data_IF_082145381542
#
_entry.id   IF_082145381542
#
_cell.length_a   1.000
_cell.length_b   1.000
_cell.length_c   1.000
_cell.angle_alpha   90.00
_cell.angle_beta   90.00
_cell.angle_gamma   90.00
#
_symmetry.space_group_name_H-M   'P 1'
#
loop_
_entity.id
_entity.type
_entity.pdbx_description
1 polymer ?
#
# COMPACT_ATOMS: atom_id res chain seq x y z
N UNK A 1 12.45 -0.02 -11.78
CA UNK A 1 12.24 -0.66 -12.34
C UNK A 1 11.74 -2.23 -11.77
N UNK A 2 12.07 -2.46 -10.59
CA UNK A 2 11.37 -3.37 -9.57
C UNK A 2 10.23 -2.83 -9.44
N UNK A 3 9.89 -2.07 -9.17
CA UNK A 3 8.12 -1.30 -8.81
C UNK A 3 7.43 -1.56 -10.27
N UNK A 4 8.12 -1.12 -11.50
CA UNK A 4 7.26 -1.47 -12.43
C UNK A 4 7.07 -2.82 -12.79
N UNK A 5 7.82 -3.85 -13.01
CA UNK A 5 7.78 -5.11 -12.94
C UNK A 5 6.81 -5.43 -11.83
N UNK A 6 7.07 -5.28 -10.61
CA UNK A 6 6.06 -5.84 -9.88
C UNK A 6 4.63 -5.31 -9.83
N UNK A 7 4.42 -3.71 -10.30
CA UNK A 7 3.17 -3.01 -10.76
C UNK A 7 2.76 -4.06 -11.90
N UNK A 8 3.67 -4.58 -12.73
CA UNK A 8 2.52 -5.36 -13.92
C UNK A 8 2.04 -6.85 -13.40
N UNK A 9 2.95 -7.67 -12.67
CA UNK A 9 3.13 -8.88 -12.25
C UNK A 9 1.59 -8.52 -11.57
N UNK A 10 1.38 -7.44 -10.53
CA UNK A 10 0.43 -7.37 -10.12
C UNK A 10 -1.12 -6.99 -10.47
N UNK A 11 -1.17 -6.89 -12.08
CA UNK A 11 -2.21 -6.11 -12.51
C UNK A 11 -2.39 -7.80 -13.73
N UNK A 12 -0.89 -8.23 -13.68
CA UNK A 12 -1.56 -9.39 -14.40
C UNK A 12 -2.07 -10.66 -14.04
N UNK A 13 -2.25 -11.04 -12.42
CA UNK A 13 -2.22 -11.52 -10.85
C UNK A 13 -3.95 -11.12 -11.34
N UNK A 14 -4.64 -9.96 -10.61
CA UNK A 14 -5.61 -9.36 -11.06
C UNK A 14 -6.40 -9.80 -11.75
N UNK A 15 -6.12 -9.50 -13.28
CA UNK A 15 -6.81 -10.06 -14.29
C UNK A 15 -7.09 -11.11 -14.41
N UNK A 16 -6.60 -12.67 -13.74
CA UNK A 16 -6.68 -13.59 -13.99
C UNK A 16 -7.52 -13.91 -12.72
N UNK A 17 -7.66 -12.99 -11.56
CA UNK A 17 -8.85 -13.45 -10.34
C UNK A 17 -10.41 -12.93 -11.20
N UNK A 18 -10.25 -11.73 -12.00
CA UNK A 18 -12.08 -11.05 -12.52
C UNK A 18 -12.05 -12.34 -13.16
N UNK A 19 -11.06 -12.71 -14.15
CA UNK A 19 -11.61 -13.90 -15.49
C UNK A 19 -11.93 -15.16 -14.25
N UNK A 20 -11.50 -15.40 -13.10
CA UNK A 20 -12.14 -16.50 -12.73
C UNK A 20 -13.63 -16.63 -11.92
N UNK A 21 -13.70 -15.70 -11.01
CA UNK A 21 -14.91 -14.98 -10.59
C UNK A 21 -16.18 -15.20 -11.85
N UNK A 22 -15.70 -14.64 -12.85
CA UNK A 22 -17.04 -14.32 -13.67
C UNK A 22 -17.30 -15.49 -14.32
N UNK A 23 -16.60 -16.65 -14.81
CA UNK A 23 -17.25 -18.23 -14.53
C UNK A 23 -17.93 -18.82 -13.81
N UNK A 24 -18.07 -17.93 -12.76
CA UNK A 24 -19.23 -19.06 -11.49
C UNK A 24 -20.44 -18.77 -10.96
N UNK A 25 -21.27 -18.11 -11.68
CA UNK A 25 -22.03 -17.70 -11.54
C UNK A 25 -23.26 -17.60 -12.71
N UNK A 26 -24.10 -18.75 -13.11
CA UNK A 26 -26.13 -18.35 -13.17
C UNK A 26 -26.08 -20.03 -13.88
N UNK A 27 -27.27 -20.38 -13.38
CA UNK A 27 -28.01 -21.14 -14.04
C UNK A 27 -29.69 -21.15 -13.27
N UNK A 28 -30.40 -20.99 -13.80
CA UNK A 28 -31.80 -21.47 -13.70
C UNK A 28 -32.36 -21.74 -15.23
N UNK A 29 -33.34 -22.79 -14.97
CA UNK A 29 -33.76 -23.98 -16.37
C UNK A 29 -35.47 -23.48 -16.33
N UNK A 30 -35.58 -24.39 -17.88
CA UNK A 30 -36.83 -25.00 -18.56
C UNK A 30 -37.08 -24.05 -19.69
N UNK A 31 -37.23 -25.41 -20.81
CA UNK A 31 -37.73 -26.86 -21.37
C UNK A 31 -37.37 -27.12 -22.91
N UNK A 32 -36.70 -28.16 -23.35
CA UNK A 32 -37.30 -28.67 -24.36
C UNK A 32 -35.87 -30.05 -25.14
N UNK A 33 -36.24 -30.74 -24.12
CA UNK A 33 -35.59 -32.04 -24.43
C UNK A 33 -34.66 -33.13 -25.15
N UNK A 34 -35.12 -32.48 -26.50
CA UNK A 34 -34.47 -33.08 -27.75
C UNK A 34 -33.31 -32.69 -28.09
N UNK A 35 -33.24 -31.16 -28.24
CA UNK A 35 -32.36 -30.18 -28.49
C UNK A 35 -31.18 -29.86 -27.45
N UNK A 36 -31.72 -30.16 -26.31
CA UNK A 36 -31.37 -29.69 -25.31
C UNK A 36 -30.38 -30.63 -24.62
N UNK A 37 -30.23 -31.98 -24.66
CA UNK A 37 -29.02 -32.83 -24.56
C UNK A 37 -27.84 -32.33 -25.62
N UNK A 38 -27.59 -32.54 -26.78
CA UNK A 38 -26.76 -31.89 -27.82
C UNK A 38 -26.76 -30.29 -27.14
N UNK A 39 -27.12 -29.51 -27.17
CA UNK A 39 -26.59 -28.37 -25.98
C UNK A 39 -26.06 -28.25 -24.78
N UNK A 40 -26.45 -29.32 -24.18
CA UNK A 40 -25.66 -29.34 -22.85
C UNK A 40 -24.54 -30.32 -23.38
N UNK A 41 -24.76 -31.32 -23.90
CA UNK A 41 -23.36 -31.71 -24.03
C UNK A 41 -22.35 -30.85 -24.67
N UNK A 42 -22.63 -30.02 -25.77
CA UNK A 42 -21.96 -29.20 -26.53
C UNK A 42 -21.40 -27.96 -25.36
N UNK A 43 -22.69 -27.48 -24.36
CA UNK A 43 -21.91 -26.39 -23.47
C UNK A 43 -20.78 -27.11 -22.26
N UNK A 44 -21.36 -28.49 -21.75
CA UNK A 44 -20.30 -28.88 -20.89
C UNK A 44 -19.10 -29.60 -21.98
N UNK A 45 -19.08 -29.87 -23.24
CA UNK A 45 -17.52 -29.09 -24.21
C UNK A 45 -16.43 -27.94 -24.43
N UNK A 46 -17.93 -26.66 -24.07
CA UNK A 46 -17.40 -25.67 -23.71
C UNK A 46 -17.04 -25.94 -22.53
N UNK A 47 -17.63 -25.81 -21.40
CA UNK A 47 -17.44 -25.77 -20.34
C UNK A 47 -15.77 -26.52 -19.75
N UNK A 48 -15.74 -27.37 -20.53
CA UNK A 48 -14.40 -28.52 -20.09
C UNK A 48 -13.00 -28.10 -20.85
N UNK A 49 -13.51 -27.13 -22.15
CA UNK A 49 -12.02 -26.58 -22.85
C UNK A 49 -11.73 -25.01 -22.22
N UNK A 50 -13.16 -24.23 -21.87
CA UNK A 50 -12.41 -23.11 -20.71
C UNK A 50 -12.05 -23.58 -19.20
N UNK A 51 -12.55 -24.85 -18.90
CA UNK A 51 -11.47 -25.09 -17.49
C UNK A 51 -10.00 -25.52 -17.68
N UNK A 52 -10.48 -26.28 -18.66
CA UNK A 52 -8.37 -26.53 -19.58
C UNK A 52 -7.42 -25.48 -19.60
N UNK A 53 -8.46 -24.69 -20.50
CA UNK A 53 -7.12 -23.07 -20.64
C UNK A 53 -7.29 -22.33 -19.71
N UNK A 54 -8.42 -22.34 -18.93
CA UNK A 54 -7.82 -21.49 -17.40
C UNK A 54 -6.47 -22.38 -16.72
N UNK A 55 -7.01 -23.61 -16.71
CA UNK A 55 -5.70 -24.89 -15.84
C UNK A 55 -4.56 -24.13 -16.58
N UNK A 56 -4.28 -24.09 -17.85
CA UNK A 56 -2.79 -24.21 -18.90
C UNK A 56 -2.58 -22.52 -18.05
N UNK A 57 -3.84 -21.73 -18.83
CA UNK A 57 -3.39 -20.06 -17.94
C UNK A 57 -2.45 -20.03 -16.65
N UNK A 58 -3.56 -20.53 -15.72
CA UNK A 58 -3.01 -20.95 -14.32
C UNK A 58 -1.68 -21.63 -14.08
N UNK A 59 -1.09 -22.34 -14.99
CA UNK A 59 0.04 -23.12 -14.86
C UNK A 59 1.41 -22.15 -15.46
N UNK A 60 0.81 -21.23 -16.48
CA UNK A 60 2.00 -20.29 -17.16
C UNK A 60 1.89 -19.19 -15.94
N UNK A 61 1.51 -18.57 -15.57
CA UNK A 61 0.97 -17.60 -14.55
C UNK A 61 1.86 -18.04 -13.54
N UNK A 62 1.93 -18.99 -12.85
CA UNK A 62 2.57 -19.56 -11.92
C UNK A 62 4.08 -19.70 -12.31
N UNK A 63 4.26 -20.26 -13.50
CA UNK A 63 5.38 -20.61 -13.68
C UNK A 63 6.33 -19.24 -13.99
N UNK A 64 5.41 -17.89 -14.52
CA UNK A 64 5.89 -16.77 -14.60
C UNK A 64 6.17 -16.14 -13.66
N UNK A 65 5.41 -16.52 -12.59
CA UNK A 65 5.56 -16.01 -11.31
C UNK A 65 6.88 -16.19 -10.75
N UNK A 66 6.82 -17.65 -10.55
CA UNK A 66 8.62 -18.41 -9.86
C UNK A 66 9.64 -17.78 -10.58
N UNK A 67 9.56 -17.70 -11.78
CA UNK A 67 10.66 -17.12 -13.05
C UNK A 67 10.84 -15.58 -12.45
N UNK A 68 9.94 -14.67 -12.48
CA UNK A 68 10.05 -13.12 -11.89
C UNK A 68 11.29 -13.60 -10.37
N UNK A 69 9.97 -14.32 -9.60
CA UNK A 69 10.79 -14.69 -8.28
C UNK A 69 12.58 -14.61 -8.28
N UNK A 70 12.85 -15.46 -9.16
CA UNK A 70 14.56 -15.65 -9.26
C UNK A 70 14.65 -14.46 -9.65
N UNK A 71 14.51 -13.51 -10.74
CA UNK A 71 14.92 -12.47 -11.22
C UNK A 71 15.24 -11.41 -9.52
N UNK A 72 14.01 -11.37 -8.55
CA UNK A 72 14.13 -10.48 -7.64
C UNK A 72 15.30 -10.83 -6.48
N UNK A 73 15.22 -12.41 -6.97
CA UNK A 73 16.57 -12.60 -5.61
C UNK A 73 17.92 -12.59 -6.31
N UNK A 74 18.45 -12.25 -7.73
CA UNK A 74 19.46 -11.64 -8.77
C UNK A 74 19.02 -10.25 -8.43
N UNK A 75 18.50 -10.07 -7.96
CA UNK A 75 18.53 -8.28 -8.00
C UNK A 75 18.95 -7.79 -6.22
N UNK A 76 18.68 -8.79 -5.46
CA UNK A 76 18.93 -8.52 -4.18
C UNK A 76 20.60 -9.59 -4.00
N UNK A 77 20.92 -9.81 -4.76
CA UNK A 77 22.37 -10.91 -4.14
C UNK A 77 23.37 -9.76 -5.05
N UNK A 78 22.99 -9.22 -6.61
CA UNK A 78 23.58 -7.94 -6.80
C UNK A 78 23.81 -6.86 -5.59
N UNK A 79 22.62 -6.59 -5.41
CA UNK A 79 22.82 -5.39 -3.64
C UNK A 79 23.13 -6.01 -3.07
N UNK A 80 23.69 -7.18 -2.64
CA UNK A 80 24.05 -7.48 -1.33
C UNK A 80 25.78 -7.33 -1.89
N UNK A 81 26.25 -7.82 -3.02
CA UNK A 81 27.63 -8.02 -3.63
C UNK A 81 27.99 -6.34 -3.94
N UNK A 82 27.46 -5.54 -4.05
CA UNK A 82 27.66 -4.26 -4.18
C UNK A 82 28.10 -3.86 -3.22
N UNK A 83 26.99 -3.92 -2.04
CA UNK A 83 27.24 -3.59 -0.67
C UNK A 83 28.36 -4.16 -0.02
N UNK A 84 29.08 -5.50 -0.03
CA UNK A 84 30.06 -6.10 0.40
C UNK A 84 31.28 -5.19 -0.58
N UNK A 85 31.44 -4.92 -1.60
CA UNK A 85 32.52 -4.35 -2.42
C UNK A 85 32.77 -3.11 -2.40
N UNK A 86 31.51 -2.41 -1.87
CA UNK A 86 31.29 -0.86 -1.95
C UNK A 86 30.68 -0.20 0.15
N UNK A 87 31.34 -0.37 1.06
CA UNK A 87 31.22 -0.70 2.15
C UNK A 87 30.57 1.13 2.22
N UNK A 88 30.93 1.95 1.64
CA UNK A 88 30.44 3.28 1.94
C UNK A 88 28.67 2.96 1.01
N UNK A 89 28.49 2.11 0.46
CA UNK A 89 26.93 2.13 0.03
C UNK A 89 26.19 1.54 1.26
N UNK A 90 26.29 0.46 1.83
CA UNK A 90 26.05 0.40 3.29
C UNK A 90 26.00 1.38 4.16
N UNK A 91 27.11 2.56 4.42
CA UNK A 91 27.26 3.52 5.19
C UNK A 91 25.87 4.39 5.11
N UNK A 92 25.67 4.61 3.41
CA UNK A 92 24.66 5.85 3.34
C UNK A 92 23.77 5.32 3.35
N UNK A 93 23.11 3.75 3.25
CA UNK A 93 22.04 2.97 3.01
C UNK A 93 21.39 3.18 5.28
N UNK A 94 22.10 2.98 5.90
CA UNK A 94 22.38 3.16 7.23
C UNK A 94 21.81 4.70 8.24
N UNK A 95 22.39 5.57 7.37
CA UNK A 95 22.66 7.02 7.06
C UNK A 95 20.89 7.47 7.15
N UNK A 96 20.77 6.92 5.53
CA UNK A 96 19.24 7.27 5.34
C UNK A 96 18.54 6.72 5.78
N UNK A 97 18.34 5.64 6.71
CA UNK A 97 17.53 4.79 7.28
C UNK A 97 17.12 5.37 8.68
N UNK A 98 18.48 5.88 9.47
CA UNK A 98 18.56 6.65 10.67
C UNK A 98 17.98 7.77 10.30
N UNK A 99 18.00 8.43 9.13
CA UNK A 99 17.82 10.21 9.00
C UNK A 99 16.14 9.70 9.00
N UNK A 100 15.31 8.67 8.03
CA UNK A 100 14.09 8.50 7.79
C UNK A 100 13.56 8.21 9.13
N UNK A 101 14.02 7.49 10.33
CA UNK A 101 13.46 7.26 11.82
C UNK A 101 13.27 8.76 12.55
N UNK A 102 14.41 9.36 12.20
CA UNK A 102 14.52 10.42 13.77
C UNK A 102 14.46 11.76 12.94
N UNK A 103 14.02 12.02 11.79
CA UNK A 103 14.02 13.13 11.21
C UNK A 103 12.53 13.37 9.92
N UNK A 104 11.73 13.86 11.00
CA UNK A 104 10.39 14.51 9.98
C UNK A 104 10.45 14.56 8.50
N UNK A 105 11.52 15.69 8.08
CA UNK A 105 11.84 16.22 7.30
C UNK A 105 12.51 15.47 5.90
N UNK A 106 12.99 14.55 6.43
CA UNK A 106 14.20 13.57 5.77
C UNK A 106 12.54 12.16 5.01
N UNK A 107 11.60 12.59 6.13
CA UNK A 107 10.29 11.85 4.96
C UNK A 107 9.86 12.24 4.10
N UNK A 108 9.76 13.19 3.68
CA UNK A 108 9.15 13.85 2.62
C UNK A 108 9.34 13.71 1.33
N UNK A 109 8.35 13.69 0.26
CA UNK A 109 8.69 13.34 -1.37
C UNK A 109 9.85 14.21 -1.59
N UNK A 110 10.54 15.30 -1.09
CA UNK A 110 11.49 15.77 -1.42
C UNK A 110 12.97 15.04 -1.08
N UNK A 111 13.03 14.86 0.36
CA UNK A 111 14.04 14.62 0.52
C UNK A 111 14.02 12.85 0.39
N UNK A 112 12.84 11.86 0.50
CA UNK A 112 13.04 10.75 0.17
C UNK A 112 11.56 10.27 -0.93
N UNK A 113 12.02 10.17 -1.86
CA UNK A 113 11.23 10.47 -3.56
C UNK A 113 10.61 9.52 -3.55
N UNK A 114 11.35 8.09 -3.60
CA UNK A 114 10.54 6.68 -3.45
C UNK A 114 11.19 6.01 -2.30
N UNK A 115 9.81 5.50 -2.16
CA UNK A 115 9.78 4.90 -1.08
C UNK A 115 9.74 3.64 -0.91
N UNK A 116 9.60 2.74 -1.99
CA UNK A 116 9.81 1.91 -2.85
C UNK A 116 11.50 1.42 -2.73
N UNK A 117 12.24 2.29 -3.15
CA UNK A 117 13.66 2.65 -2.91
C UNK A 117 14.53 2.29 -1.64
N UNK A 118 13.55 3.54 -1.04
CA UNK A 118 14.21 3.60 0.52
C UNK A 118 13.85 2.04 1.36
N UNK A 119 13.27 1.32 0.91
CA UNK A 119 12.98 0.15 1.85
C UNK A 119 13.71 -1.32 1.32
N UNK A 120 14.37 -0.79 -0.25
CA UNK A 120 15.57 -1.51 -0.32
C UNK A 120 16.78 -1.60 -0.03
N UNK A 121 16.81 0.24 0.95
CA UNK A 121 18.49 0.08 1.70
C UNK A 121 18.32 -1.00 3.21
N UNK A 122 17.04 -1.78 3.32
CA UNK A 122 16.87 -2.66 4.37
C UNK A 122 17.38 -4.23 4.05
N UNK A 123 18.07 -4.37 2.73
CA UNK A 123 18.43 -5.53 2.40
C UNK A 123 20.13 -5.33 2.86
N UNK A 124 20.55 -4.18 2.76
CA UNK A 124 22.16 -4.34 2.74
C UNK A 124 22.26 -3.31 4.45
N UNK A 125 21.34 -2.89 5.39
CA UNK A 125 21.28 -2.36 6.15
C UNK A 125 21.39 -3.59 7.33
N UNK A 126 22.83 -3.40 8.62
CA UNK A 126 23.28 -4.50 9.89
C UNK A 126 22.16 -4.22 10.49
N UNK A 127 22.01 -2.60 11.19
CA UNK A 127 21.62 -1.91 12.24
C UNK A 127 20.38 -1.61 12.31
N UNK A 128 19.52 -1.57 10.90
CA UNK A 128 17.91 -1.48 10.93
C UNK A 128 17.24 -2.71 10.51
N UNK A 129 16.23 -2.93 10.88
CA UNK A 129 15.23 -3.65 10.86
C UNK A 129 13.80 -3.09 10.09
N UNK A 130 12.64 -3.89 9.66
CA UNK A 130 11.55 -3.27 9.06
C UNK A 130 10.94 -3.03 10.19
N UNK A 131 10.30 -3.51 11.31
CA UNK A 131 9.79 -3.16 12.85
C UNK A 131 10.66 -1.67 12.85
N UNK A 132 12.00 -1.15 12.90
CA UNK A 132 12.39 0.00 13.42
C UNK A 132 11.51 1.15 12.39
N UNK A 133 11.56 0.56 11.64
CA UNK A 133 11.15 1.73 10.33
C UNK A 133 9.32 1.72 10.21
N UNK A 134 8.61 1.02 10.41
CA UNK A 134 7.43 0.61 9.90
C UNK A 134 6.66 1.54 10.21
N UNK A 135 6.27 2.04 11.58
CA UNK A 135 5.40 3.24 11.77
C UNK A 135 5.93 4.43 11.14
N UNK A 136 6.82 4.70 10.68
CA UNK A 136 7.02 6.00 9.99
C UNK A 136 7.16 5.91 8.69
N UNK A 137 7.41 4.68 7.91
CA UNK A 137 7.01 4.83 6.47
C UNK A 137 5.86 4.76 6.71
N UNK A 138 4.99 3.27 7.65
CA UNK A 138 3.54 3.17 6.91
C UNK A 138 2.74 5.11 7.05
N UNK A 139 2.90 5.42 8.40
CA UNK A 139 2.21 7.14 8.23
C UNK A 139 2.61 7.21 6.96
N UNK A 140 3.90 7.56 6.44
CA UNK A 140 4.27 8.88 4.94
C UNK A 140 3.36 8.24 3.85
N UNK A 141 3.72 6.38 3.89
CA UNK A 141 2.57 6.46 2.61
C UNK A 141 1.93 6.52 3.04
N UNK A 142 1.11 6.57 3.59
CA UNK A 142 -0.22 6.73 3.89
C UNK A 142 -0.74 8.21 3.06
N UNK A 143 -0.20 9.30 4.17
CA UNK A 143 -0.10 10.41 3.83
C UNK A 143 0.20 10.83 2.35
N UNK A 144 1.15 10.22 1.51
CA UNK A 144 1.28 10.15 0.01
C UNK A 144 0.33 9.45 -0.15
N UNK A 145 -0.67 8.42 -0.16
CA UNK A 145 -1.54 7.65 -0.78
C UNK A 145 -3.02 8.62 -1.14
N UNK A 146 -3.17 9.58 0.06
CA UNK A 146 -4.29 10.29 -0.52
C UNK A 146 -4.63 10.82 -1.38
N UNK A 147 -3.17 11.20 -1.81
CA UNK A 147 -4.06 12.05 -3.13
C UNK A 147 -3.96 10.98 -4.19
N UNK A 148 -3.94 10.52 -4.46
CA UNK A 148 -4.51 9.23 -5.45
C UNK A 148 -5.76 8.31 -5.18
N UNK A 149 -6.19 8.77 -3.82
CA UNK A 149 -7.53 8.07 -3.20
C UNK A 149 -8.66 9.19 -3.61
N UNK A 150 -7.56 10.13 -3.99
CA UNK A 150 -8.71 12.26 -3.95
C UNK A 150 -9.25 12.33 -5.16
N UNK A 151 -8.30 12.29 -5.74
CA UNK A 151 -7.51 13.25 -6.85
C UNK A 151 -8.74 11.63 -8.10
N UNK A 152 -10.11 13.22 -8.89
CA UNK A 152 -10.94 12.51 -9.64
C UNK A 152 -9.99 12.14 -11.50
N UNK A 153 -9.00 12.91 -11.73
CA UNK A 153 -8.18 12.60 -12.79
C UNK A 153 -7.43 11.91 -12.93
N UNK A 154 -6.37 11.15 -11.88
CA UNK A 154 -5.11 10.61 -11.69
C UNK A 154 -5.34 9.34 -10.74
N UNK A 155 -6.53 10.07 -10.00
CA UNK A 155 -6.67 8.56 -8.58
C UNK A 155 -7.58 7.71 -8.82
N UNK A 156 -8.55 7.69 -7.52
CA UNK A 156 -9.95 7.24 -7.56
C UNK A 156 -10.90 7.71 -7.60
N UNK A 157 -10.84 9.03 -7.47
CA UNK A 157 -11.85 9.94 -7.21
C UNK A 157 -13.15 10.07 -6.52
N UNK A 158 -12.51 9.56 -5.25
CA UNK A 158 -13.18 9.87 -3.36
C UNK A 158 -13.02 11.05 -3.40
N UNK A 159 -13.25 12.27 -3.77
CA UNK A 159 -12.64 13.32 -2.85
C UNK A 159 -13.87 13.58 -1.76
N UNK A 160 -14.89 12.40 -1.60
CA UNK A 160 -15.70 12.83 -0.90
C UNK A 160 -14.99 12.11 0.78
N UNK A 161 -14.02 11.61 0.60
CA UNK A 161 -13.15 11.01 1.75
C UNK A 161 -11.89 12.09 2.26
N UNK A 162 -12.01 13.47 2.05
CA UNK A 162 -11.35 14.56 2.30
C UNK A 162 -12.35 15.27 3.44
N UNK A 163 -13.76 15.07 3.38
CA UNK A 163 -14.37 15.88 4.37
C UNK A 163 -13.78 14.87 5.82
N UNK A 164 -13.49 15.69 6.55
CA UNK A 164 -13.46 14.59 8.02
C UNK A 164 -14.43 14.81 9.00
N UNK A 165 -15.52 13.49 9.15
CA UNK A 165 -16.55 13.08 9.86
C UNK A 165 -15.91 12.93 11.02
N UNK A 166 -17.29 13.58 12.07
CA UNK A 166 -17.06 13.45 13.48
C UNK A 166 -17.58 12.36 14.30
N UNK A 167 -18.27 11.18 13.56
CA UNK A 167 -18.38 10.33 14.32
C UNK A 167 -17.00 9.43 14.13
N UNK A 168 -16.47 8.70 15.45
CA UNK A 168 -14.75 8.33 15.71
C UNK A 168 -14.78 7.11 14.44
N UNK A 169 -15.84 6.33 14.42
CA UNK A 169 -16.24 4.88 13.34
C UNK A 169 -17.19 5.49 12.00
N UNK A 170 -15.95 5.51 10.97
CA UNK A 170 -16.61 5.33 9.89
C UNK A 170 -16.33 4.45 8.73
N UNK A 171 -17.42 3.48 8.41
CA UNK A 171 -17.20 1.75 7.68
C UNK A 171 -17.01 2.16 6.29
N UNK A 172 -17.50 3.49 5.64
CA UNK A 172 -17.30 3.87 4.30
C UNK A 172 -15.68 4.79 4.34
N UNK A 173 -15.67 5.26 5.03
CA UNK A 173 -13.61 5.52 5.25
C UNK A 173 -13.14 4.51 5.03
N UNK A 174 -13.08 3.77 6.05
CA UNK A 174 -12.24 2.60 5.43
C UNK A 174 -12.52 1.04 4.72
N UNK A 175 -13.52 1.11 4.51
CA UNK A 175 -13.90 0.80 3.07
C UNK A 175 -13.19 1.20 2.12
N UNK A 176 -13.54 2.43 1.64
CA UNK A 176 -13.35 3.39 0.18
C UNK A 176 -11.58 3.66 0.36
N UNK A 177 -11.18 3.83 1.29
CA UNK A 177 -9.68 4.01 1.61
C UNK A 177 -9.13 3.51 1.34
N UNK A 178 -9.42 1.77 2.18
CA UNK A 178 -8.63 0.45 1.62
C UNK A 178 -8.42 0.05 0.27
N UNK A 179 -9.45 -0.15 -0.60
CA UNK A 179 -9.94 -0.31 -1.88
C UNK A 179 -9.14 0.94 -2.85
N UNK A 180 -8.59 2.15 -2.36
CA UNK A 180 -8.10 2.80 -3.03
C UNK A 180 -6.72 2.94 -2.70
N UNK A 181 -6.14 2.02 -1.53
CA UNK A 181 -4.83 1.93 -1.54
C UNK A 181 -4.35 0.49 -1.82
N UNK A 182 -5.07 -0.54 -2.37
CA UNK A 182 -4.58 -1.86 -2.81
C UNK A 182 -3.47 -1.67 -3.01
N UNK A 183 -3.35 -1.05 -4.23
CA UNK A 183 -2.16 -1.74 -4.79
C UNK A 183 -0.80 -1.60 -3.76
N UNK A 184 -0.93 0.23 -3.34
CA UNK A 184 0.58 0.33 -2.25
C UNK A 184 0.53 -0.45 -1.04
N UNK A 185 -1.09 -0.86 -0.46
CA UNK A 185 -0.43 -1.84 0.93
C UNK A 185 -0.37 -3.52 0.90
N UNK A 186 -0.70 -3.60 -1.04
CA UNK A 186 -0.01 -5.27 -1.55
C UNK A 186 1.49 -4.81 -1.98
N UNK A 187 1.96 -3.52 -2.16
CA UNK A 187 3.34 -3.45 -2.59
C UNK A 187 4.07 -3.40 -1.37
N UNK A 188 3.55 -2.91 -0.32
CA UNK A 188 4.32 -2.74 1.16
C UNK A 188 4.55 -3.80 1.88
N UNK A 189 3.12 -5.26 1.87
CA UNK A 189 3.36 -6.30 2.46
C UNK A 189 4.27 -7.14 1.29
N UNK A 190 4.25 -6.91 0.26
CA UNK A 190 5.34 -8.04 -0.69
C UNK A 190 6.58 -7.57 0.08
N UNK A 191 7.04 -6.21 0.27
CA UNK A 191 8.21 -5.93 0.99
C UNK A 191 8.77 -6.28 2.02
N UNK A 192 7.80 -6.54 2.78
CA UNK A 192 8.05 -7.21 4.26
C UNK A 192 7.94 -8.47 4.05
N UNK A 193 7.06 -9.15 3.49
CA UNK A 193 7.73 -10.88 2.97
C UNK A 193 8.87 -10.93 2.61
N UNK A 194 9.95 -9.81 1.90
CA UNK A 194 11.10 -9.93 1.50
C UNK A 194 12.29 -9.31 2.21
N UNK A 195 11.62 -8.44 3.46
CA UNK A 195 12.56 -8.03 4.12
C UNK A 195 12.53 -9.05 5.62
N UNK A 196 11.32 -9.07 6.25
CA UNK A 196 11.10 -10.01 7.55
C UNK A 196 11.44 -11.46 7.07
N UNK A 197 10.88 -11.72 5.95
CA UNK A 197 10.95 -13.29 6.40
C UNK A 197 11.97 -14.24 5.09
N UNK A 198 12.77 -13.53 4.87
CA UNK A 198 14.02 -13.55 3.58
C UNK A 198 15.05 -15.08 4.57
N UNK A 199 15.46 -14.15 5.33
CA UNK A 199 16.16 -15.23 6.49
C UNK A 199 15.49 -16.42 6.63
N UNK A 200 14.22 -16.56 7.10
CA UNK A 200 13.27 -17.66 7.34
C UNK A 200 12.94 -18.28 5.98
N UNK A 201 13.19 -18.11 4.51
CA UNK A 201 13.28 -18.81 3.83
C UNK A 201 14.29 -19.69 3.60
N UNK A 202 15.59 -19.24 3.78
CA UNK A 202 16.90 -20.00 3.78
C UNK A 202 17.16 -20.73 4.60
N UNK A 203 17.06 -20.52 6.18
CA UNK A 203 17.23 -21.29 7.46
C UNK A 203 16.12 -22.38 7.88
N UNK A 204 16.07 -23.81 7.46
CA UNK A 204 14.91 -24.10 7.41
C UNK A 204 14.85 -24.77 8.69
N UNK A 205 15.44 -24.32 9.37
CA UNK A 205 15.26 -24.13 11.42
C UNK A 205 15.06 -23.29 12.20
N UNK A 206 13.88 -22.96 12.98
CA UNK A 206 13.13 -22.15 13.89
C UNK A 206 14.02 -22.06 14.77
N UNK A 207 15.06 -22.11 15.14
CA UNK A 207 16.20 -22.10 16.24
C UNK A 207 16.84 -20.39 15.29
N UNK A 208 16.12 -19.94 16.21
CA UNK A 208 16.99 -17.92 16.36
C UNK A 208 16.39 -17.17 14.89
N UNK A 209 15.23 -16.33 15.44
CA UNK A 209 14.73 -15.44 14.66
C UNK A 209 15.50 -13.71 14.71
N UNK A 210 17.22 -14.09 15.09
CA UNK A 210 18.02 -13.02 15.31
C UNK A 210 18.98 -12.51 14.02
N UNK A 211 18.69 -13.43 13.44
CA UNK A 211 19.76 -13.52 12.32
C UNK A 211 19.61 -13.23 10.75
N UNK A 212 18.74 -12.21 10.26
CA UNK A 212 18.91 -11.22 8.78
C UNK A 212 20.42 -10.76 8.98
N UNK A 213 21.47 -11.15 8.86
CA UNK A 213 22.61 -10.09 8.26
C UNK A 213 22.75 -10.18 6.99
N UNK A 214 22.70 -8.72 6.23
CA UNK A 214 23.04 -8.79 5.03
C UNK A 214 24.19 -9.62 4.31
N UNK A 215 25.32 -9.81 5.14
CA UNK A 215 26.56 -11.02 4.96
C UNK A 215 25.79 -12.32 5.18
N UNK A 216 25.23 -12.96 5.78
CA UNK A 216 24.78 -14.21 5.98
C UNK A 216 24.04 -14.52 4.53
N UNK A 217 22.85 -13.16 4.56
CA UNK A 217 22.55 -13.52 3.23
C UNK A 217 23.15 -13.40 2.16
N UNK A 218 23.74 -12.43 2.17
CA UNK A 218 24.89 -12.55 0.94
C UNK A 218 25.48 -14.01 0.41
N UNK A 219 26.26 -14.46 1.71
CA UNK A 219 26.49 -15.62 1.39
C UNK A 219 25.89 -17.20 0.86
N UNK A 220 24.86 -17.22 1.45
CA UNK A 220 23.46 -17.92 1.27
C UNK A 220 23.79 -17.86 -0.39
N UNK A 221 23.05 -16.58 -1.06
CA UNK A 221 22.99 -16.02 -2.46
C UNK A 221 24.37 -16.31 -3.46
N UNK A 222 26.01 -16.30 -2.57
CA UNK A 222 26.68 -16.57 -3.34
C UNK A 222 26.85 -17.86 -3.62
N UNK A 223 26.49 -18.73 -3.16
CA UNK A 223 26.40 -20.09 -3.15
C UNK A 223 25.47 -20.98 -3.77
N UNK A 224 24.52 -19.93 -4.03
CA UNK A 224 22.90 -20.32 -4.84
C UNK A 224 23.37 -19.69 -6.63
N UNK A 225 24.00 -18.83 -6.96
CA UNK A 225 24.80 -18.07 -7.76
C UNK A 225 23.50 -17.20 -8.08
N UNK A 226 22.96 -16.76 -6.60
CA UNK A 226 21.83 -15.46 -6.77
C UNK A 226 20.46 -16.50 -6.65
N UNK A 227 20.10 -17.71 -6.98
CA UNK A 227 18.88 -18.25 -6.95
C UNK A 227 18.26 -18.96 -5.74
N UNK A 228 17.15 -18.91 -5.78
CA UNK A 228 16.42 -19.05 -4.45
C UNK A 228 16.75 -20.82 -4.24
N UNK A 229 16.67 -21.12 -2.90
CA UNK A 229 16.89 -22.77 -2.65
C UNK A 229 15.52 -23.24 -3.33
N UNK A 230 15.85 -24.52 -3.24
CA UNK A 230 14.17 -25.55 -3.51
C UNK A 230 13.30 -25.29 -2.68
N UNK A 231 12.11 -25.03 -3.54
CA UNK A 231 10.73 -24.37 -2.85
C UNK A 231 10.30 -23.07 -2.55
N UNK A 232 11.51 -22.01 -2.10
CA UNK A 232 11.44 -21.20 -1.54
C UNK A 232 10.58 -19.88 -2.38
N UNK A 233 10.91 -20.13 -3.80
CA UNK A 233 9.79 -19.46 -4.52
C UNK A 233 8.74 -20.02 -4.55
N UNK A 234 8.52 -20.87 -4.74
CA UNK A 234 7.12 -21.38 -4.93
C UNK A 234 6.28 -21.46 -3.27
N UNK A 235 6.89 -21.02 -1.94
CA UNK A 235 6.20 -20.44 -0.81
C UNK A 235 6.15 -19.16 -1.10
N UNK A 236 7.16 -18.61 -1.61
CA UNK A 236 7.01 -16.81 -1.86
C UNK A 236 5.63 -16.43 -2.60
N UNK A 237 5.34 -17.46 -3.65
CA UNK A 237 4.61 -17.08 -4.76
C UNK A 237 3.54 -17.73 -3.68
N UNK A 238 3.32 -18.81 -2.74
CA UNK A 238 1.52 -19.10 -1.61
C UNK A 238 1.63 -17.40 -0.66
N UNK A 239 2.70 -16.81 -0.53
CA UNK A 239 2.57 -15.84 0.85
C UNK A 239 2.16 -14.29 -0.29
N UNK A 240 2.26 -14.12 -1.70
CA UNK A 240 2.38 -13.07 -2.63
C UNK A 240 0.65 -13.41 -2.51
N UNK A 241 0.17 -14.82 -2.92
CA UNK A 241 -1.51 -15.08 -3.17
C UNK A 241 -2.06 -14.64 -1.98
N UNK A 242 -1.40 -15.08 -0.51
CA UNK A 242 -2.16 -14.65 0.42
C UNK A 242 -2.40 -13.04 0.84
N UNK A 243 -1.22 -12.26 0.44
CA UNK A 243 -1.44 -10.92 0.14
C UNK A 243 -2.43 -10.37 -0.55
N UNK A 244 -2.76 -10.93 -1.71
CA UNK A 244 -4.29 -10.52 -2.76
C UNK A 244 -5.45 -10.81 -2.15
N UNK A 245 -5.50 -11.59 -1.01
CA UNK A 245 -6.55 -12.70 -0.20
C UNK A 245 -6.91 -11.35 0.90
N UNK A 246 -6.24 -10.13 1.26
CA UNK A 246 -6.23 -9.19 2.00
C UNK A 246 -7.53 -8.38 1.62
N UNK A 247 -8.78 -7.85 2.30
CA UNK A 247 -9.58 -7.50 1.95
C UNK A 247 -9.85 -6.12 3.30
N UNK A 248 -9.37 -5.99 3.88
CA UNK A 248 -9.24 -5.27 4.99
C UNK A 248 -8.38 -4.66 5.96
N UNK A 249 -8.35 -3.25 6.30
CA UNK A 249 -7.55 -3.04 7.35
C UNK A 249 -7.07 -3.59 8.64
N UNK A 250 -8.08 -4.15 9.32
CA UNK A 250 -7.85 -5.68 9.93
C UNK A 250 -7.05 -6.67 9.44
N UNK A 251 -7.23 -7.43 8.59
CA UNK A 251 -6.53 -8.51 7.87
C UNK A 251 -5.57 -8.01 7.80
N UNK A 252 -4.78 -6.70 7.05
CA UNK A 252 -3.55 -6.27 6.71
C UNK A 252 -2.71 -6.00 8.17
N UNK A 253 -3.15 -5.95 8.69
CA UNK A 253 -2.24 -5.47 10.38
C UNK A 253 -2.50 -7.11 11.20
N UNK A 254 -3.22 -7.65 10.89
CA UNK A 254 -3.54 -9.49 11.05
C UNK A 254 -2.13 -9.96 10.66
N UNK A 255 -1.70 -9.41 9.26
CA UNK A 255 -1.47 -10.16 7.88
C UNK A 255 0.42 -9.62 8.45
N UNK A 256 0.67 -8.50 9.02
CA UNK A 256 1.72 -7.67 9.19
C UNK A 256 2.63 -8.54 10.40
N UNK A 257 1.62 -8.78 11.20
CA UNK A 257 2.17 -9.69 12.04
C UNK A 257 2.92 -8.35 13.39
N UNK A 258 2.76 -7.08 13.30
CA UNK A 258 3.88 -5.43 13.90
C UNK A 258 3.03 -5.36 15.07
N UNK A 259 2.26 -6.57 16.06
CA UNK A 259 2.01 -5.95 17.08
C UNK A 259 0.53 -6.34 17.34
N UNK A 260 -0.79 -6.07 18.23
CA UNK A 260 -2.12 -5.93 18.22
C UNK A 260 -2.88 -5.17 17.44
N UNK A 261 -3.64 -5.82 17.01
CA UNK A 261 -4.42 -5.04 15.56
C UNK A 261 -5.14 -4.14 15.91
N UNK A 262 -5.01 -2.92 15.44
CA UNK A 262 -5.68 -1.53 15.78
C UNK A 262 -6.71 -1.52 15.74
N UNK A 263 -7.74 -1.19 16.77
CA UNK A 263 -9.36 -1.27 16.31
C UNK A 263 -9.61 -0.05 15.19
N UNK A 264 -11.00 -0.61 15.34
CA UNK A 264 -11.60 0.33 13.85
C UNK A 264 -11.38 1.64 14.32
N UNK A 265 -11.37 2.21 15.32
CA UNK A 265 -11.88 3.51 15.63
C UNK A 265 -10.50 4.05 15.70
N UNK A 266 -9.64 3.15 16.21
CA UNK A 266 -7.62 3.98 15.91
C UNK A 266 -7.70 3.55 14.40
N UNK A 267 -7.52 2.53 13.57
CA UNK A 267 -8.00 2.89 12.02
C UNK A 267 -8.31 3.87 11.20
N UNK A 268 -9.92 4.71 11.88
CA UNK A 268 -10.38 5.40 11.11
C UNK A 268 -9.79 7.00 11.50
N UNK A 269 -9.39 6.87 12.77
CA UNK A 269 -8.38 8.21 13.47
C UNK A 269 -7.10 8.02 12.43
N UNK A 270 -6.94 7.08 12.08
CA UNK A 270 -5.32 6.88 11.60
C UNK A 270 -5.68 7.52 9.87
N UNK A 271 -6.81 7.40 9.40
CA UNK A 271 -7.33 7.79 7.55
C UNK A 271 -7.52 8.78 8.02
N UNK A 272 -7.74 9.51 8.83
CA UNK A 272 -8.45 11.01 8.59
C UNK A 272 -6.81 11.70 9.08
N UNK A 273 -6.03 11.09 10.01
CA UNK A 273 -4.46 11.62 10.15
C UNK A 273 -3.72 12.10 9.12
N UNK A 274 -3.94 10.45 8.35
CA UNK A 274 -3.18 10.67 6.86
C UNK A 274 -3.75 11.79 5.93
N UNK A 275 -4.76 12.32 6.18
CA UNK A 275 -5.67 13.45 5.25
C UNK A 275 -5.55 14.27 5.62
N UNK A 276 -5.40 14.85 7.26
CA UNK A 276 -4.57 16.01 7.34
C UNK A 276 -3.04 15.99 7.49
N UNK A 277 -2.33 15.08 7.80
CA UNK A 277 -0.95 15.22 6.99
C UNK A 277 -0.61 15.25 5.51
N UNK A 278 -1.61 14.98 4.59
CA UNK A 278 -1.30 15.31 3.50
C UNK A 278 -1.31 16.50 3.14
N UNK A 279 -2.52 17.28 3.59
CA UNK A 279 -2.60 18.57 3.58
C UNK A 279 -1.66 19.45 3.72
N UNK A 280 -1.19 19.17 4.81
CA UNK A 280 0.24 19.74 6.11
C UNK A 280 1.55 19.79 4.94
N UNK A 281 1.80 18.57 4.36
CA UNK A 281 2.74 17.96 3.54
C UNK A 281 2.20 18.61 1.93
N UNK A 282 1.22 19.52 1.88
CA UNK A 282 0.89 19.49 0.52
C UNK A 282 0.82 18.41 -0.75
N UNK A 283 0.88 17.53 -0.29
CA UNK A 283 0.52 15.99 -1.28
C UNK A 283 -0.70 16.30 -1.93
N UNK A 284 -1.73 16.75 -1.73
CA UNK A 284 -2.87 17.24 -2.11
C UNK A 284 -3.35 18.81 -1.90
N UNK A 285 -4.26 19.04 -2.61
CA UNK A 285 -5.34 20.69 -2.09
C UNK A 285 -6.57 20.33 -2.75
N UNK A 286 -7.01 20.63 -1.33
CA UNK A 286 -8.93 20.59 -1.04
C UNK A 286 -9.11 22.34 -1.43
N UNK A 287 -9.87 22.26 -2.37
CA UNK A 287 -10.60 23.60 -2.56
C UNK A 287 -11.64 24.17 -2.07
N UNK A 288 -12.12 22.56 -1.56
CA UNK A 288 -13.81 22.77 -1.28
C UNK A 288 -13.98 23.21 0.36
N UNK A 289 -14.46 23.53 0.68
CA UNK A 289 -15.13 23.97 1.93
C UNK A 289 -15.75 22.71 2.72
N UNK A 290 -15.63 23.12 4.04
CA UNK A 290 -16.38 22.10 4.91
C UNK A 290 -17.58 21.20 4.33
N UNK A 291 -18.37 22.31 4.10
CA UNK A 291 -19.98 22.41 3.60
C UNK A 291 -20.01 21.83 2.66
N UNK A 292 -19.45 22.27 1.55
CA UNK A 292 -19.32 21.47 -0.05
C UNK A 292 -18.80 20.01 0.18
N UNK A 293 -17.96 19.75 0.91
CA UNK A 293 -17.06 18.34 1.13
C UNK A 293 -18.74 17.76 1.82
N UNK A 294 -19.21 18.10 2.52
CA UNK A 294 -20.12 17.24 3.61
C UNK A 294 -21.46 17.39 2.17
N UNK A 295 -21.71 18.11 1.33
CA UNK A 295 -22.74 17.96 0.45
C UNK A 295 -22.06 16.87 -0.02
N UNK A 296 -20.94 16.57 -0.82
CA UNK A 296 -20.29 15.56 -1.50
C UNK A 296 -20.33 14.31 -1.11
N UNK A 297 -19.84 14.27 0.30
CA UNK A 297 -20.40 13.08 1.22
C UNK A 297 -21.44 12.27 1.49
N UNK A 298 -22.23 13.23 1.92
CA UNK A 298 -23.89 13.01 1.83
C UNK A 298 -24.66 12.31 0.99
N UNK A 299 -24.44 12.33 -0.77
CA UNK A 299 -24.57 11.70 -1.72
C UNK A 299 -23.95 10.19 -1.56
N UNK A 300 -22.86 10.59 -1.20
CA UNK A 300 -22.41 8.41 -1.00
C UNK A 300 -22.54 8.13 0.39
N UNK A 301 -22.31 8.80 1.21
CA UNK A 301 -22.58 8.34 2.91
C UNK A 301 -24.28 8.37 3.03
N UNK A 302 -25.14 7.53 3.46
CA UNK A 302 -26.54 7.93 3.59
C UNK A 302 -26.44 7.33 5.60
N UNK A 303 -25.25 7.13 6.00
CA UNK A 303 -25.49 7.19 7.35
C UNK A 303 -24.74 8.77 8.07
N UNK A 304 -24.60 9.35 7.55
CA UNK A 304 -24.20 10.86 8.31
C UNK A 304 -25.25 11.26 8.75
N UNK A 305 -24.74 12.01 10.15
CA UNK A 305 -25.95 12.14 11.28
C UNK A 305 -27.59 12.91 10.45
N UNK A 306 -28.05 13.00 10.82
CA UNK A 306 -29.24 13.80 10.04
C UNK A 306 -29.47 15.01 10.01
N UNK A 307 -28.10 15.89 11.69
CA UNK A 307 -28.13 17.22 11.76
C UNK A 307 -27.17 17.77 10.83
N UNK A 308 -26.14 16.95 10.63
CA UNK A 308 -25.43 17.45 9.71
C UNK A 308 -25.66 17.81 8.50
N UNK A 309 -26.81 16.51 8.02
CA UNK A 309 -27.43 16.89 6.47
C UNK A 309 -28.33 18.12 6.87
N UNK A 310 -28.84 18.18 7.83
CA UNK A 310 -29.84 19.59 7.80
C UNK A 310 -29.40 20.46 7.37
N UNK A 311 -27.82 20.99 8.18
CA UNK A 311 -27.16 22.33 8.03
C UNK A 311 -27.03 22.46 6.57
N UNK A 312 -26.90 21.46 5.58
CA UNK A 312 -26.73 21.43 4.34
C UNK A 312 -27.42 21.95 3.30
N UNK A 313 -28.95 21.56 4.05
CA UNK A 313 -29.72 21.53 2.90
C UNK A 313 -30.69 22.92 2.88
N UNK A 314 -30.02 23.48 3.27
CA UNK A 314 -30.96 25.17 3.67
C UNK A 314 -29.55 26.19 2.64
N UNK A 315 -28.43 25.20 2.30
CA UNK A 315 -27.66 26.21 1.36
C UNK A 315 -26.98 26.09 0.18
N UNK A 316 -27.31 25.04 -0.65
CA UNK A 316 -27.67 25.14 -2.10
C UNK A 316 -27.91 23.61 -3.03
N UNK A 317 -28.68 24.03 -3.82
CA UNK A 317 -29.11 23.16 -4.93
C UNK A 317 -28.32 23.74 -6.45
N UNK A 318 -26.93 24.29 -6.07
CA UNK A 318 -25.50 24.64 -7.25
C UNK A 318 -24.28 24.14 -7.35
N UNK A 319 -24.25 23.33 -6.50
CA UNK A 319 -22.47 23.08 -6.01
C UNK A 319 -22.20 21.95 -7.09
N UNK A 320 -23.06 20.87 -7.30
CA UNK A 320 -22.26 19.77 -8.00
C UNK A 320 -22.00 20.46 -9.42
N UNK A 321 -21.01 21.01 -9.78
CA UNK A 321 -20.58 20.72 -11.01
C UNK A 321 -19.19 20.88 -11.46
N UNK A 322 -18.69 21.24 -10.80
CA UNK A 322 -16.80 21.56 -11.35
C UNK A 322 -15.80 21.43 -10.74
N UNK A 323 -15.08 20.33 -10.36
CA UNK A 323 -14.09 20.88 -9.46
C UNK A 323 -13.09 19.64 -9.34
N UNK A 324 -11.90 20.27 -9.91
CA UNK A 324 -10.64 19.59 -10.16
C UNK A 324 -9.44 19.76 -8.94
N UNK A 325 -9.31 18.44 -8.51
CA UNK A 325 -8.55 18.29 -7.13
C UNK A 325 -6.64 18.84 -8.30
N UNK A 326 -5.76 19.77 -8.04
CA UNK A 326 -4.68 19.95 -8.49
C UNK A 326 -3.33 19.22 -7.92
N UNK A 327 -2.13 18.98 -8.59
CA UNK A 327 -0.92 18.48 -7.70
C UNK A 327 -0.73 20.13 -7.42
N UNK A 328 0.12 19.71 -6.22
CA UNK A 328 1.19 21.05 -5.50
C UNK A 328 2.43 20.62 -6.76
N UNK A 329 2.72 21.98 -7.51
CA UNK A 329 3.76 21.67 -8.31
C UNK A 329 5.30 21.50 -7.82
N UNK A 330 5.67 20.46 -8.35
CA UNK A 330 7.01 19.61 -8.12
C UNK A 330 8.00 20.86 -8.20
N UNK A 331 8.90 22.10 -7.20
CA UNK A 331 9.90 22.61 -7.24
C UNK A 331 11.36 21.42 -7.56
N UNK A 332 11.69 21.51 -8.95
CA UNK A 332 13.01 21.03 -9.01
C UNK A 332 14.15 21.65 -8.71
N UNK A 333 14.76 21.31 -7.60
CA UNK A 333 15.45 22.28 -7.32
C UNK A 333 17.04 21.79 -7.84
N UNK A 334 17.29 22.59 -8.89
CA UNK A 334 19.01 22.57 -9.66
C UNK A 334 19.75 22.82 -8.33
N UNK A 335 21.14 22.27 -8.06
CA UNK A 335 21.59 21.99 -7.83
C UNK A 335 22.48 23.56 -8.64
N UNK A 336 22.54 24.35 -7.06
CA UNK A 336 23.30 25.71 -8.01
C UNK A 336 23.51 26.74 -6.55
N UNK A 337 24.55 26.50 -5.83
CA UNK A 337 25.55 27.81 -5.31
C UNK A 337 25.35 28.15 -3.85
N UNK A 338 26.02 27.23 -3.13
CA UNK A 338 25.40 27.86 -1.38
C UNK A 338 26.32 29.43 -1.63
N UNK A 339 25.27 29.92 -1.18
CA UNK A 339 25.35 31.36 -0.33
C UNK A 339 24.23 31.71 0.52
N UNK A 340 24.83 32.11 1.92
CA UNK A 340 23.52 31.30 3.31
C UNK A 340 23.21 32.75 3.53
N UNK A 341 21.95 31.80 4.40
CA UNK A 341 20.98 32.10 4.76
C UNK A 341 20.19 31.56 6.54
N UNK A 342 20.51 32.55 7.32
CA UNK A 342 20.23 31.61 8.77
C UNK A 342 19.00 31.01 9.05
N UNK A 343 19.10 30.17 9.78
CA UNK A 343 17.78 29.09 10.65
C UNK A 343 17.19 29.55 11.38
N UNK A 344 15.61 29.54 10.96
CA UNK A 344 14.44 30.07 12.42
C UNK A 344 13.14 30.08 11.51
N UNK A 345 12.49 29.17 11.70
CA UNK A 345 10.66 29.66 11.63
C UNK A 345 10.17 28.01 11.90
N UNK A 346 10.43 27.69 13.49
CA UNK A 346 9.27 26.69 13.55
C UNK A 346 8.02 26.88 13.82
N UNK A 347 6.95 26.16 13.37
CA UNK A 347 5.39 26.51 13.65
C UNK A 347 5.51 25.72 15.14
N UNK A 348 5.56 26.50 16.02
CA UNK A 348 4.58 26.35 17.65
C UNK A 348 3.33 27.35 17.55
N UNK A 349 2.85 26.45 17.88
CA UNK A 349 1.19 27.12 18.43
C UNK A 349 0.23 26.49 18.20
N UNK A 350 -0.26 25.82 19.58
CA UNK A 350 -1.44 26.02 19.83
C UNK A 350 -1.40 24.81 21.36
N UNK A 351 -0.91 25.52 22.04
CA UNK A 351 -1.30 24.93 23.65
C UNK A 351 -2.54 25.18 24.19
N UNK A 352 -3.47 24.63 24.80
CA UNK A 352 -4.72 24.80 25.30
C UNK A 352 -4.58 24.63 26.84
N UNK A 353 -4.87 25.49 27.77
CA UNK A 353 -4.28 25.79 29.31
C UNK A 353 -5.51 25.17 29.33
N UNK A 354 -6.17 24.12 30.66
CA UNK A 354 -7.13 24.28 31.13
C UNK A 354 -7.06 24.67 32.73
N UNK A 355 -7.67 25.56 33.17
CA UNK A 355 -7.36 26.31 34.59
C UNK A 355 -8.69 26.11 34.87
N UNK A 356 -8.57 24.58 35.71
CA UNK A 356 -9.85 24.45 36.77
C UNK A 356 -10.07 25.61 37.86
N UNK A 357 -10.85 26.30 37.67
CA UNK A 357 -11.45 27.11 39.31
C UNK A 357 -12.17 25.82 40.15
N UNK A 358 -11.98 25.51 41.46
CA UNK A 358 -12.47 25.09 42.23
C UNK A 358 -13.25 26.18 42.87
N UNK A 359 -14.66 25.66 43.02
CA UNK A 359 -15.44 26.59 44.34
C UNK A 359 -15.20 25.78 45.63
N UNK A 360 -14.60 26.50 46.61
CA UNK A 360 -15.00 26.71 47.73
C UNK A 360 -14.29 27.48 48.55
#
# INVERSE_FOLDING_TARGET
MLNQMLVKLMKDCDAWEESYRTTTTNVSASNMYGVLESYALEEERIERKKLAQAGMLFRTVIHASEQMMNGYFHIIHLLLALAHHFPELQGAADASLLQFQTDEHARTKRETPDLGEFLAQLYMSADHSWEDVFDKYFTEMRARNVFWCLDPDRGNGKGYLAYLEEQEVSSLRMEESFESSKTALRMLTFQNVFVSNLANFFLDDRSNTDCYSPSTMRYILENTYGYPAAGVAARLVGKIKQIYRIRSWSELYGYLEMGEVPTDEEICGMLKDAVRESACKRYHQCHLNKDELLVWRSTVDKEIPKEERRRVHKQNDEVIRTHRIVEAPYEQSTPGTANGVEPGRICAGATISFTVRRKC
#
